data_IF_916885625785
#
_entry.id   IF_916885625785
#
_cell.length_a   1.000
_cell.length_b   1.000
_cell.length_c   1.000
_cell.angle_alpha   90.00
_cell.angle_beta   90.00
_cell.angle_gamma   90.00
#
_symmetry.space_group_name_H-M   'P 1'
#
loop_
_entity.id
_entity.type
_entity.pdbx_description
1 polymer ?
#
# COMPACT_ATOMS: atom_id res chain seq x y z
N UNK A 1 -14.15 -20.72 -10.51
CA UNK A 1 -13.28 -20.64 -9.35
C UNK A 1 -13.13 -20.05 -8.33
N UNK A 2 -13.23 -20.00 -7.12
CA UNK A 2 -13.28 -18.88 -6.15
C UNK A 2 -12.17 -18.21 -5.81
N UNK A 3 -11.89 -17.24 -6.25
CA UNK A 3 -10.60 -16.04 -5.67
C UNK A 3 -10.85 -15.21 -4.31
N UNK A 4 -9.67 -15.50 -3.55
CA UNK A 4 -10.06 -14.85 -2.01
C UNK A 4 -9.38 -13.55 -2.32
N UNK A 5 -9.72 -12.40 -1.47
CA UNK A 5 -8.72 -11.21 -1.31
C UNK A 5 -9.17 -10.63 0.20
N UNK A 6 -8.24 -9.85 0.41
CA UNK A 6 -7.94 -9.32 1.40
C UNK A 6 -7.72 -8.03 1.26
N UNK A 7 -8.19 -6.86 1.41
CA UNK A 7 -8.31 -5.41 0.79
C UNK A 7 -8.30 -4.45 2.02
N UNK A 8 -7.28 -3.10 2.03
CA UNK A 8 -7.33 -2.39 3.29
C UNK A 8 -8.50 -1.46 2.94
N UNK A 9 -8.90 -1.03 4.13
CA UNK A 9 -9.67 0.51 3.94
C UNK A 9 -9.75 1.08 5.16
N UNK A 10 -8.92 1.95 5.44
CA UNK A 10 -8.49 3.25 6.83
C UNK A 10 -7.47 1.74 7.77
N UNK A 11 -6.43 1.24 7.01
CA UNK A 11 -5.56 0.54 7.84
C UNK A 11 -6.59 -0.85 8.17
N UNK A 12 -7.29 -1.20 8.33
CA UNK A 12 -8.19 -2.18 7.94
C UNK A 12 -8.15 -3.36 7.44
N UNK A 13 -7.91 -4.74 7.24
CA UNK A 13 -8.06 -5.47 6.76
C UNK A 13 -9.47 -6.32 6.44
N UNK A 14 -10.20 -6.12 5.09
CA UNK A 14 -11.69 -6.28 4.79
C UNK A 14 -11.43 -7.36 4.20
N UNK A 15 -12.08 -8.63 4.22
CA UNK A 15 -11.47 -9.72 2.96
C UNK A 15 -12.74 -10.14 2.73
N UNK A 16 -12.61 -10.34 1.79
CA UNK A 16 -13.45 -10.66 0.38
C UNK A 16 -13.77 -12.31 -0.62
N UNK A 17 -14.17 -12.42 -1.40
CA UNK A 17 -14.60 -13.34 -2.29
C UNK A 17 -15.11 -12.87 -3.08
N UNK A 18 -14.47 -13.54 -4.34
CA UNK A 18 -15.55 -13.43 -5.97
C UNK A 18 -15.83 -14.55 -6.07
N UNK A 19 -17.43 -14.50 -6.45
CA UNK A 19 -17.69 -15.09 -7.07
C UNK A 19 -17.80 -15.11 -8.84
N UNK A 20 -17.74 -15.88 -9.46
CA UNK A 20 -17.56 -15.93 -10.65
C UNK A 20 -18.82 -16.13 -11.15
N UNK A 21 -19.92 -17.01 -10.99
CA UNK A 21 -21.06 -17.42 -11.37
C UNK A 21 -22.15 -15.88 -11.43
N UNK A 22 -21.26 -15.39 -10.19
CA UNK A 22 -22.21 -13.78 -10.39
C UNK A 22 -21.81 -12.98 -10.53
N UNK A 23 -20.11 -13.14 -11.04
CA UNK A 23 -19.25 -11.82 -11.35
C UNK A 23 -19.53 -10.41 -10.48
N UNK A 24 -19.19 -10.72 -9.01
CA UNK A 24 -18.90 -9.54 -8.56
C UNK A 24 -18.72 -10.30 -6.88
N UNK A 25 -17.93 -9.39 -5.85
CA UNK A 25 -17.52 -9.63 -4.93
C UNK A 25 -18.26 -9.52 -3.47
N UNK A 26 -17.85 -10.61 -2.53
CA UNK A 26 -18.73 -10.47 -1.03
C UNK A 26 -17.39 -10.46 -0.12
N UNK A 27 -17.72 -9.48 0.74
CA UNK A 27 -16.79 -8.99 1.79
C UNK A 27 -17.80 -9.64 3.22
N UNK A 28 -16.91 -9.93 4.24
CA UNK A 28 -17.01 -10.13 5.50
C UNK A 28 -17.83 -9.31 6.20
N UNK A 29 -19.01 -9.45 6.33
CA UNK A 29 -19.92 -8.14 7.12
C UNK A 29 -19.25 -8.01 8.41
N UNK A 30 -18.56 -8.73 9.10
CA UNK A 30 -17.45 -8.50 10.54
C UNK A 30 -16.45 -7.49 10.09
N UNK A 31 -15.96 -7.38 8.86
CA UNK A 31 -15.16 -6.67 8.67
C UNK A 31 -15.29 -5.36 8.18
N UNK A 32 -16.46 -5.13 7.46
CA UNK A 32 -17.56 -4.00 6.86
C UNK A 32 -17.51 -3.10 8.24
N UNK A 33 -18.70 -4.17 8.86
CA UNK A 33 -18.65 -3.10 10.58
C UNK A 33 -17.97 -2.88 11.58
N UNK A 34 -16.57 -3.38 11.50
CA UNK A 34 -15.78 -2.95 11.70
C UNK A 34 -15.00 -1.63 11.59
N UNK A 35 -14.54 -1.57 9.58
CA UNK A 35 -14.26 -0.16 9.31
C UNK A 35 -15.02 0.77 9.46
N UNK A 36 -16.11 0.35 9.71
CA UNK A 36 -17.43 1.84 9.55
C UNK A 36 -17.95 2.12 10.91
N UNK A 37 -17.15 1.11 11.77
CA UNK A 37 -17.72 1.63 13.51
C UNK A 37 -16.94 1.53 14.13
N UNK A 38 -15.23 1.05 14.46
CA UNK A 38 -14.43 0.82 14.96
C UNK A 38 -14.78 0.09 15.77
N UNK A 39 -16.09 -1.05 16.00
CA UNK A 39 -16.40 -1.97 16.88
C UNK A 39 -15.11 -2.61 17.72
N UNK A 40 -14.91 -2.86 18.73
CA UNK A 40 -14.02 -3.70 19.43
C UNK A 40 -15.14 -4.92 19.45
N UNK A 41 -16.26 -5.35 18.70
CA UNK A 41 -17.21 -6.56 19.11
C UNK A 41 -17.69 -6.62 17.60
N UNK A 42 -17.35 -6.66 16.68
CA UNK A 42 -17.89 -6.61 15.26
C UNK A 42 -18.62 -7.75 15.29
N UNK A 43 -18.82 -8.38 15.32
CA UNK A 43 -19.42 -10.13 15.23
C UNK A 43 -20.76 -9.31 16.10
N UNK A 44 -20.93 -9.12 17.48
CA UNK A 44 -22.07 -8.84 18.10
C UNK A 44 -22.69 -8.16 17.67
N UNK A 45 -22.36 -6.96 17.20
CA UNK A 45 -22.56 -6.25 16.51
C UNK A 45 -23.23 -6.49 15.09
N UNK A 46 -22.71 -7.45 14.94
CA UNK A 46 -23.17 -7.78 12.97
C UNK A 46 -24.73 -8.23 13.10
N UNK A 47 -24.53 -9.33 14.12
CA UNK A 47 -25.66 -9.88 15.14
C UNK A 47 -26.98 -9.08 15.15
N UNK A 48 -26.81 -7.91 15.78
CA UNK A 48 -27.56 -7.52 16.58
C UNK A 48 -28.12 -6.64 15.42
N UNK A 49 -27.24 -6.10 14.43
CA UNK A 49 -27.93 -5.44 13.01
C UNK A 49 -28.46 -6.34 12.13
N UNK A 50 -28.23 -7.55 12.14
CA UNK A 50 -29.31 -8.36 10.92
C UNK A 50 -30.53 -9.25 11.77
N UNK A 51 -30.27 -9.18 12.99
CA UNK A 51 -32.37 -9.38 13.85
C UNK A 51 -32.67 -8.24 13.49
N UNK A 52 -32.17 -6.74 13.80
CA UNK A 52 -33.13 -5.74 13.53
C UNK A 52 -33.67 -5.46 12.51
N UNK A 53 -32.91 -6.06 11.52
CA UNK A 53 -32.82 -5.53 9.85
C UNK A 53 -33.00 -7.03 8.98
N UNK A 54 -34.23 -7.19 8.63
CA UNK A 54 -34.27 -8.72 7.80
C UNK A 54 -34.37 -8.55 6.81
N UNK A 55 -33.92 -7.34 6.20
CA UNK A 55 -33.67 -6.87 4.93
C UNK A 55 -32.13 -7.42 4.23
N UNK A 56 -31.52 -7.12 5.28
CA UNK A 56 -29.79 -7.66 5.22
C UNK A 56 -29.44 -8.65 4.99
N UNK A 57 -30.64 -10.05 5.14
CA UNK A 57 -30.28 -11.53 4.56
C UNK A 57 -31.03 -11.64 3.47
N UNK A 58 -31.40 -10.38 2.49
CA UNK A 58 -31.24 -10.50 1.35
C UNK A 58 -30.39 -10.50 0.54
N UNK A 59 -28.92 -9.44 1.18
CA UNK A 59 -27.80 -9.06 0.65
C UNK A 59 -26.86 -10.13 1.25
N UNK A 60 -27.09 -11.22 1.95
CA UNK A 60 -26.22 -10.92 2.84
C UNK A 60 -26.39 -12.93 2.27
N UNK A 61 -25.20 -13.70 2.57
CA UNK A 61 -24.93 -15.17 2.74
C UNK A 61 -23.94 -15.45 3.25
N UNK A 62 -23.64 -16.76 3.48
CA UNK A 62 -22.46 -17.65 4.30
C UNK A 62 -21.55 -18.17 3.14
N UNK A 63 -20.39 -17.76 3.24
CA UNK A 63 -18.79 -17.84 2.70
C UNK A 63 -18.21 -18.04 3.71
N UNK A 64 -16.87 -19.45 3.56
CA UNK A 64 -15.49 -19.90 3.52
C UNK A 64 -14.68 -18.62 3.50
N UNK A 65 -14.32 -17.97 4.45
CA UNK A 65 -13.34 -16.83 4.32
C UNK A 65 -11.80 -17.49 5.19
N UNK A 66 -11.38 -17.19 4.43
CA UNK A 66 -9.84 -16.94 5.35
C UNK A 66 -9.88 -16.35 6.82
N UNK A 67 -8.85 -17.19 8.24
CA UNK A 67 -8.49 -16.73 8.97
C UNK A 67 -7.26 -16.30 9.20
N UNK A 68 -6.75 -15.91 10.34
CA UNK A 68 -5.46 -15.45 10.82
C UNK A 68 -4.77 -16.77 11.25
N UNK A 69 -5.16 -17.83 11.09
CA UNK A 69 -4.64 -19.18 11.55
C UNK A 69 -4.57 -19.93 9.86
N UNK A 70 -4.92 -19.55 9.26
CA UNK A 70 -4.50 -20.15 8.23
C UNK A 70 -5.81 -20.75 7.49
N UNK A 71 -6.90 -21.34 8.09
CA UNK A 71 -8.11 -22.10 8.03
C UNK A 71 -9.40 -21.22 7.60
N UNK A 72 -10.24 -22.24 6.87
CA UNK A 72 -11.29 -21.26 6.46
C UNK A 72 -12.43 -21.86 7.48
N UNK A 73 -13.34 -20.52 7.29
CA UNK A 73 -14.60 -20.47 8.65
C UNK A 73 -15.34 -20.10 7.61
N UNK A 74 -17.01 -20.33 8.19
CA UNK A 74 -17.94 -19.86 7.48
C UNK A 74 -18.10 -18.58 8.61
N UNK A 75 -17.94 -17.44 7.63
CA UNK A 75 -18.55 -16.02 7.68
C UNK A 75 -19.69 -15.43 6.74
N UNK A 76 -20.93 -14.42 8.10
CA UNK A 76 -21.24 -13.98 6.98
C UNK A 76 -20.82 -13.00 6.34
N UNK A 77 -21.31 -13.21 4.64
CA UNK A 77 -20.88 -11.81 4.13
C UNK A 77 -21.92 -11.33 3.19
N UNK A 78 -21.60 -10.18 2.93
CA UNK A 78 -22.45 -9.15 1.91
C UNK A 78 -21.84 -8.82 0.84
N UNK A 79 -22.60 -8.46 -0.46
CA UNK A 79 -22.50 -7.87 -1.65
C UNK A 79 -22.49 -6.73 -1.70
N UNK A 80 -21.93 -5.55 -2.46
CA UNK A 80 -22.24 -4.31 -2.70
C UNK A 80 -23.11 -3.59 -2.20
N UNK A 81 -24.55 -3.81 -2.63
CA UNK A 81 -25.73 -3.35 -2.16
C UNK A 81 -26.39 -3.84 -0.89
N UNK A 82 -25.50 -4.56 -0.34
CA UNK A 82 -25.64 -4.86 1.21
C UNK A 82 -24.44 -3.90 2.29
N UNK A 83 -23.41 -3.62 1.65
CA UNK A 83 -22.62 -2.77 2.20
C UNK A 83 -23.05 -1.09 1.93
N UNK A 84 -23.60 -0.69 1.52
CA UNK A 84 -24.22 0.24 0.74
C UNK A 84 -25.46 0.61 2.03
N UNK A 85 -26.46 -0.64 2.15
CA UNK A 85 -27.60 -0.14 3.28
C UNK A 85 -26.71 -0.57 4.85
N UNK A 86 -25.53 -1.56 5.06
CA UNK A 86 -25.10 -1.47 6.25
C UNK A 86 -24.62 -0.10 6.57
N UNK A 87 -23.83 0.81 5.17
CA UNK A 87 -23.62 2.23 5.60
C UNK A 87 -24.38 3.09 6.25
N UNK A 88 -25.90 2.78 5.53
CA UNK A 88 -27.13 3.23 5.70
C UNK A 88 -27.49 3.29 7.30
N UNK A 89 -27.35 2.36 7.51
CA UNK A 89 -28.18 1.71 9.19
C UNK A 89 -27.01 2.34 9.80
N UNK A 90 -26.16 1.94 9.49
CA UNK A 90 -24.32 2.35 10.94
C UNK A 90 -24.52 3.75 11.02
N UNK A 91 -25.00 4.39 10.17
CA UNK A 91 -24.83 6.22 9.82
C UNK A 91 -23.38 6.68 10.26
N UNK A 92 -22.23 5.77 9.60
CA UNK A 92 -20.60 5.89 9.40
C UNK A 92 -20.39 7.37 8.68
N UNK A 93 -19.85 8.14 9.67
CA UNK A 93 -19.03 9.01 8.70
C UNK A 93 -18.38 8.95 7.58
N UNK A 94 -18.04 7.73 7.42
CA UNK A 94 -17.09 7.04 6.95
C UNK A 94 -17.78 6.41 5.64
N UNK A 95 -19.24 7.00 5.57
CA UNK A 95 -20.16 5.25 4.56
C UNK A 95 -19.38 6.15 2.66
N UNK A 96 -19.71 7.28 2.63
CA UNK A 96 -19.30 7.65 1.36
C UNK A 96 -17.91 7.22 1.09
N UNK A 97 -16.87 7.56 1.87
CA UNK A 97 -15.46 7.21 1.09
C UNK A 97 -15.59 5.37 1.34
N UNK A 98 -15.87 4.82 2.02
CA UNK A 98 -15.94 3.53 2.34
C UNK A 98 -16.75 2.77 0.37
N UNK A 99 -17.90 3.77 0.29
CA UNK A 99 -18.35 3.38 -1.13
C UNK A 99 -17.86 3.31 -2.56
N UNK A 100 -17.00 4.97 -1.95
CA UNK A 100 -16.23 4.56 -3.50
C UNK A 100 -15.37 3.50 -3.58
N UNK A 101 -14.64 3.79 -2.54
CA UNK A 101 -13.11 2.40 -2.31
C UNK A 101 -14.27 1.15 -2.76
N UNK A 102 -15.42 0.76 -2.69
CA UNK A 102 -15.73 -0.60 -2.94
C UNK A 102 -16.07 -0.32 -4.48
N UNK A 103 -16.38 0.24 -5.24
CA UNK A 103 -16.55 1.37 -6.55
C UNK A 103 -15.14 1.47 -7.58
N UNK A 104 -13.95 0.78 -6.98
CA UNK A 104 -12.37 0.89 -7.27
C UNK A 104 -12.01 1.98 -7.11
N UNK A 105 -12.53 2.96 -6.04
CA UNK A 105 -11.34 4.08 -5.68
C UNK A 105 -10.31 3.73 -4.47
N UNK A 106 -9.68 4.36 -4.71
CA UNK A 106 -8.42 4.52 -3.35
C UNK A 106 -9.05 4.34 -2.37
N UNK A 107 -8.42 3.72 -1.42
CA UNK A 107 -8.57 3.96 -0.11
C UNK A 107 -8.46 5.37 0.05
N UNK A 108 -9.17 6.25 1.39
CA UNK A 108 -9.01 7.25 2.02
C UNK A 108 -7.64 7.96 2.00
N UNK A 109 -7.00 6.78 2.82
CA UNK A 109 -5.64 7.44 3.34
C UNK A 109 -4.62 7.80 2.07
N UNK A 110 -4.81 6.37 0.92
CA UNK A 110 -3.87 6.32 -0.65
C UNK A 110 -4.36 8.18 -0.92
N UNK A 111 -5.37 8.32 -0.76
CA UNK A 111 -6.36 9.27 -1.55
C UNK A 111 -5.40 11.13 -1.10
N UNK A 112 -5.61 10.85 -0.02
CA UNK A 112 -4.88 11.85 0.58
C UNK A 112 -3.25 12.07 0.80
N UNK A 113 -2.46 10.82 1.35
CA UNK A 113 -1.10 10.90 0.65
C UNK A 113 -0.65 11.16 -0.64
N UNK A 114 -1.80 10.48 -1.50
CA UNK A 114 -1.62 10.99 -2.66
C UNK A 114 -1.28 12.15 -3.23
N UNK A 115 -2.98 13.28 -2.99
CA UNK A 115 -2.50 14.46 -3.26
C UNK A 115 -1.33 14.93 -2.31
N UNK A 116 -0.89 14.65 -0.95
CA UNK A 116 0.52 15.01 -0.43
C UNK A 116 1.81 14.99 -1.37
N UNK A 117 1.63 13.74 -2.18
CA UNK A 117 2.84 13.11 -2.66
C UNK A 117 3.39 14.08 -3.95
N UNK A 118 1.82 15.15 -4.66
CA UNK A 118 1.94 15.39 -5.44
C UNK A 118 2.40 16.70 -5.57
N UNK A 119 1.86 17.33 -3.71
CA UNK A 119 2.43 18.67 -3.55
C UNK A 119 4.18 18.72 -3.20
N UNK A 120 4.63 17.89 -2.94
CA UNK A 120 5.64 17.60 -2.50
C UNK A 120 6.72 18.12 -3.93
N UNK A 121 6.67 17.96 -4.70
CA UNK A 121 6.98 18.33 -6.07
C UNK A 121 7.03 20.04 -6.07
N UNK A 122 6.49 21.17 -5.20
CA UNK A 122 6.80 22.44 -5.24
C UNK A 122 6.95 22.95 -4.07
N UNK A 123 7.60 21.72 -2.93
CA UNK A 123 7.38 21.84 -1.51
C UNK A 123 9.36 21.60 -1.00
N UNK A 124 10.00 22.72 -0.87
CA UNK A 124 11.38 22.86 -0.19
C UNK A 124 11.59 22.29 1.52
N UNK A 125 10.30 20.87 1.63
CA UNK A 125 10.42 20.30 3.12
C UNK A 125 11.85 19.31 2.84
N UNK A 126 12.02 18.87 1.68
CA UNK A 126 12.83 17.92 1.74
C UNK A 126 14.58 18.41 1.87
N UNK A 127 15.13 17.93 3.06
CA UNK A 127 16.50 18.49 2.89
C UNK A 127 17.84 17.00 2.09
N UNK A 128 17.58 18.12 0.38
CA UNK A 128 18.06 17.23 -0.17
C UNK A 128 19.55 17.53 -0.03
N UNK A 129 20.81 17.93 1.02
CA UNK A 129 22.04 17.24 1.29
C UNK A 129 21.95 15.89 2.07
N UNK A 130 20.19 15.25 2.34
CA UNK A 130 20.54 13.96 2.72
C UNK A 130 20.07 12.98 1.82
N UNK A 131 20.04 13.41 0.01
CA UNK A 131 19.83 12.34 -0.18
C UNK A 131 20.75 10.91 -0.79
N UNK A 132 19.94 10.31 -0.65
CA UNK A 132 20.69 8.55 -0.35
C UNK A 132 20.80 7.89 0.98
N UNK A 133 20.29 9.01 1.73
CA UNK A 133 20.09 8.30 3.18
C UNK A 133 19.02 8.20 3.88
N UNK A 134 18.69 7.34 5.22
CA UNK A 134 17.88 7.21 5.22
C UNK A 134 16.56 8.07 6.59
N UNK A 135 17.43 8.83 7.09
CA UNK A 135 16.96 10.08 7.33
C UNK A 135 16.08 10.93 5.98
N UNK A 136 16.59 10.47 5.11
CA UNK A 136 15.71 11.62 3.88
C UNK A 136 14.31 10.28 3.52
N UNK A 137 14.28 9.21 3.74
CA UNK A 137 13.65 8.32 3.26
C UNK A 137 12.34 8.54 4.65
N UNK A 138 12.98 8.81 5.65
CA UNK A 138 11.70 9.10 7.14
C UNK A 138 10.82 10.43 6.89
N UNK A 139 11.60 11.48 6.40
CA UNK A 139 11.11 12.85 5.79
C UNK A 139 10.33 12.48 4.76
N UNK A 140 10.34 11.72 3.72
CA UNK A 140 9.21 11.54 2.62
C UNK A 140 8.56 10.85 3.36
N UNK A 141 8.34 9.66 4.05
CA UNK A 141 7.70 9.16 4.42
C UNK A 141 6.51 9.97 5.36
N UNK A 142 7.13 10.58 6.65
CA UNK A 142 6.91 11.61 7.32
C UNK A 142 5.98 12.32 6.84
N UNK A 143 6.00 12.82 5.71
CA UNK A 143 5.64 14.08 4.98
C UNK A 143 4.05 13.23 4.29
N UNK A 144 4.61 12.13 3.84
CA UNK A 144 3.22 11.83 2.89
C UNK A 144 2.35 10.91 3.87
N UNK A 145 2.38 10.64 5.06
CA UNK A 145 1.68 9.91 5.63
C UNK A 145 1.32 10.45 7.60
N UNK A 146 1.94 11.83 7.71
CA UNK A 146 1.79 12.39 9.15
C UNK A 146 0.06 12.66 9.08
N UNK A 147 -0.59 12.66 10.12
CA UNK A 147 -2.00 13.00 10.29
C UNK A 147 -2.80 11.73 9.61
N UNK A 148 -2.27 10.75 8.82
CA UNK A 148 -2.85 9.42 8.42
C UNK A 148 -2.72 8.51 8.82
N UNK A 149 -1.29 8.11 9.37
CA UNK A 149 -0.60 6.78 10.27
C UNK A 149 -0.10 7.83 11.53
N UNK A 150 -0.30 7.12 12.52
CA UNK A 150 0.24 6.98 13.73
C UNK A 150 1.92 6.87 13.76
N UNK A 151 2.35 6.16 12.99
CA UNK A 151 3.92 5.35 12.97
C UNK A 151 4.45 6.77 11.77
N UNK A 152 4.16 7.54 11.17
CA UNK A 152 4.61 8.49 9.66
C UNK A 152 5.92 8.76 10.55
N UNK A 153 6.96 8.42 9.55
CA UNK A 153 8.46 8.61 9.56
C UNK A 153 9.23 7.78 10.49
N UNK A 154 8.23 6.96 11.16
CA UNK A 154 8.50 6.09 12.26
C UNK A 154 9.46 5.09 11.75
N UNK A 155 10.92 4.21 12.10
CA UNK A 155 11.31 3.56 11.70
C UNK A 155 10.08 2.02 12.44
N UNK A 156 9.92 0.75 11.86
CA UNK A 156 9.24 -0.03 12.92
C UNK A 156 10.36 -0.66 13.83
N UNK A 157 9.67 -1.51 14.69
CA UNK A 157 10.28 -2.61 15.81
C UNK A 157 9.84 -3.49 15.26
N UNK A 158 8.71 -3.60 14.68
CA UNK A 158 8.13 -5.42 14.40
C UNK A 158 8.51 -5.72 13.43
N UNK A 159 8.55 -7.08 13.00
CA UNK A 159 8.67 -7.76 12.13
C UNK A 159 7.37 -8.11 11.03
N UNK A 160 7.51 -8.23 9.66
CA UNK A 160 6.18 -7.72 9.18
C UNK A 160 6.75 -8.47 7.40
N UNK A 161 5.21 -8.95 7.15
CA UNK A 161 5.18 -9.77 5.64
C UNK A 161 4.37 -9.22 4.94
N UNK A 162 4.62 -9.23 3.78
CA UNK A 162 3.75 -9.16 2.69
C UNK A 162 3.96 -10.44 1.37
N UNK A 163 2.60 -10.99 0.85
CA UNK A 163 2.46 -11.64 -0.01
C UNK A 163 3.50 -12.89 0.23
N UNK A 164 3.52 -13.36 1.23
CA UNK A 164 4.65 -14.64 1.53
C UNK A 164 5.95 -14.12 1.86
N UNK A 165 6.38 -13.10 1.16
CA UNK A 165 7.91 -12.62 1.96
C UNK A 165 7.58 -11.76 2.95
N UNK A 166 8.98 -12.52 4.07
CA UNK A 166 9.39 -12.08 5.14
C UNK A 166 10.30 -10.91 4.93
N UNK A 167 10.04 -9.66 5.69
CA UNK A 167 10.92 -8.15 5.28
C UNK A 167 11.77 -8.64 6.85
N UNK A 168 13.41 -7.82 6.77
CA UNK A 168 14.00 -7.89 7.42
C UNK A 168 13.23 -7.73 9.16
N UNK A 169 13.79 -8.66 9.77
CA UNK A 169 13.54 -8.50 11.65
C UNK A 169 13.58 -6.42 11.65
N UNK A 170 12.99 -6.60 12.78
CA UNK A 170 12.84 -5.20 12.84
C UNK A 170 13.93 -5.15 13.87
N UNK A 171 14.41 -5.35 14.88
CA UNK A 171 15.19 -5.70 15.79
C UNK A 171 16.84 -5.32 15.10
N UNK A 172 16.93 -5.92 13.76
CA UNK A 172 18.24 -5.41 13.35
C UNK A 172 18.22 -4.33 11.93
N UNK A 173 17.13 -4.00 11.88
CA UNK A 173 16.68 -2.26 11.03
C UNK A 173 17.47 -0.97 10.87
N UNK A 174 18.10 -1.11 12.44
CA UNK A 174 18.57 0.36 12.98
C UNK A 174 19.87 -0.29 12.42
N UNK A 175 20.97 -1.25 12.43
CA UNK A 175 21.85 -1.82 12.31
C UNK A 175 22.33 -1.68 10.19
N UNK A 176 20.98 -2.36 10.02
CA UNK A 176 20.89 -2.74 8.16
C UNK A 176 20.58 -1.42 7.51
N UNK A 177 20.31 -0.18 8.30
CA UNK A 177 19.90 1.03 7.41
C UNK A 177 21.15 1.57 8.07
N UNK A 178 22.01 1.79 8.82
CA UNK A 178 23.14 2.29 8.81
C UNK A 178 23.84 1.81 7.96
N UNK A 179 24.32 0.34 7.41
CA UNK A 179 24.83 -0.40 6.56
C UNK A 179 24.42 0.88 4.47
N UNK A 180 22.82 0.08 4.78
CA UNK A 180 22.62 1.07 3.49
C UNK A 180 22.91 2.53 3.08
N UNK A 181 22.79 2.94 4.68
CA UNK A 181 23.27 4.14 4.23
C UNK A 181 24.90 4.74 3.91
N UNK A 182 25.61 3.98 3.93
CA UNK A 182 27.02 3.33 3.76
C UNK A 182 27.16 3.32 2.21
N UNK A 183 26.16 2.47 1.65
CA UNK A 183 26.45 1.91 0.51
C UNK A 183 26.96 3.29 -0.87
N UNK A 184 27.39 2.93 -1.87
CA UNK A 184 28.00 3.61 -2.40
C UNK A 184 26.67 3.75 -3.49
N UNK A 185 26.81 4.72 -4.31
CA UNK A 185 25.24 5.54 -5.20
C UNK A 185 25.78 5.92 -6.56
N UNK A 186 27.29 6.21 -7.17
CA UNK A 186 27.55 6.51 -8.49
C UNK A 186 27.26 5.89 -9.41
N UNK A 187 26.83 4.53 -9.23
CA UNK A 187 26.75 3.90 -10.96
C UNK A 187 25.21 3.76 -10.44
N UNK A 188 24.70 3.44 -11.88
CA UNK A 188 23.22 3.02 -12.06
C UNK A 188 23.08 1.60 -11.02
N UNK A 189 23.87 0.65 -11.57
CA UNK A 189 23.74 -0.95 -10.40
C UNK A 189 24.05 -0.44 -9.20
N UNK A 190 25.01 0.41 -8.64
CA UNK A 190 25.04 0.83 -7.17
C UNK A 190 23.97 1.39 -6.94
N UNK A 191 22.86 2.31 -7.49
CA UNK A 191 21.90 2.14 -6.69
C UNK A 191 20.95 1.66 -7.08
N UNK A 192 20.64 0.81 -7.88
CA UNK A 192 19.76 -0.21 -8.00
C UNK A 192 19.66 -1.15 -6.88
N UNK A 193 21.06 -1.89 -6.24
CA UNK A 193 21.39 -2.72 -5.70
C UNK A 193 21.09 -1.96 -4.00
N UNK A 194 21.24 -1.02 -4.03
CA UNK A 194 21.27 -0.02 -2.46
C UNK A 194 19.36 0.16 -2.49
N UNK A 195 18.67 0.20 -3.56
CA UNK A 195 17.09 0.55 -3.40
C UNK A 195 16.59 -1.12 -3.31
N UNK A 196 17.37 -2.18 -3.87
CA UNK A 196 17.04 -3.61 -3.29
C UNK A 196 17.29 -3.72 -1.98
N UNK A 197 18.33 -2.93 -1.25
CA UNK A 197 18.57 -3.48 0.04
C UNK A 197 17.04 -2.88 1.00
N UNK A 198 17.32 -1.72 0.77
CA UNK A 198 15.84 -0.56 1.16
C UNK A 198 14.53 -1.51 1.12
N UNK A 199 14.25 -2.23 0.18
CA UNK A 199 12.83 -2.41 -0.37
C UNK A 199 13.19 -3.92 0.95
N UNK A 200 13.92 -4.54 0.72
CA UNK A 200 14.16 -5.88 2.48
C UNK A 200 14.37 -5.34 3.21
N UNK A 201 14.52 -4.17 4.04
CA UNK A 201 14.47 -4.09 5.05
C UNK A 201 13.77 -3.34 5.22
N UNK A 202 12.35 -2.83 4.32
CA UNK A 202 10.88 -2.36 4.80
C UNK A 202 10.73 -1.49 6.10
N UNK A 203 11.25 -0.04 6.02
CA UNK A 203 11.36 0.33 7.49
C UNK A 203 10.14 0.37 7.77
N UNK A 204 9.42 1.08 7.17
CA UNK A 204 7.94 1.27 7.79
C UNK A 204 6.77 0.19 8.21
N UNK A 205 6.18 0.52 9.19
CA UNK A 205 4.63 -0.65 8.79
C UNK A 205 4.14 0.02 7.38
N UNK A 206 3.80 0.54 7.12
CA UNK A 206 3.51 0.39 5.66
C UNK A 206 3.70 1.76 5.01
N UNK A 207 2.96 2.06 3.98
CA UNK A 207 3.59 3.38 2.66
C UNK A 207 5.35 3.31 2.48
N UNK A 208 5.79 1.73 1.88
CA UNK A 208 7.11 1.53 2.34
C UNK A 208 7.74 1.79 0.48
N UNK A 209 6.46 0.97 -0.26
CA UNK A 209 6.82 1.24 -2.18
C UNK A 209 6.66 3.02 -2.22
N UNK A 210 5.66 3.88 -1.34
CA UNK A 210 5.15 5.27 -2.11
C UNK A 210 6.38 5.66 -2.04
N UNK A 211 7.19 5.69 -0.45
CA UNK A 211 8.25 6.58 -0.06
C UNK A 211 9.73 6.10 -0.94
N UNK A 212 9.97 5.11 -0.85
CA UNK A 212 10.77 4.45 -1.76
C UNK A 212 11.04 4.47 -3.37
N UNK A 213 9.90 4.85 -3.92
CA UNK A 213 10.60 5.44 -5.22
C UNK A 213 10.57 6.56 -5.22
N UNK A 214 10.35 7.77 -4.60
CA UNK A 214 10.74 8.88 -4.53
C UNK A 214 12.14 8.97 -4.16
N UNK A 215 12.28 8.26 -3.19
CA UNK A 215 13.41 8.49 -2.72
C UNK A 215 14.37 7.31 -3.68
N UNK A 216 14.21 6.98 -4.47
CA UNK A 216 15.34 6.32 -5.36
C UNK A 216 15.41 7.38 -7.13
N UNK A 217 14.12 7.95 -7.39
CA UNK A 217 14.47 8.97 -7.87
C UNK A 217 15.29 10.28 -7.76
N UNK A 218 15.16 10.25 -6.72
CA UNK A 218 16.00 11.48 -6.10
C UNK A 218 17.24 11.45 -5.86
N UNK A 219 17.68 9.74 -5.52
CA UNK A 219 19.25 9.52 -5.68
C UNK A 219 19.56 9.21 -7.33
N UNK A 220 18.53 8.97 -8.26
CA UNK A 220 19.14 9.62 -9.66
C UNK A 220 19.06 10.46 -9.96
N UNK A 221 18.65 11.58 -9.50
CA UNK A 221 18.52 13.12 -10.12
C UNK A 221 20.07 13.36 -9.96
N UNK A 222 20.46 12.85 -8.54
CA UNK A 222 21.46 13.66 -8.14
C UNK A 222 22.64 12.99 -8.12
N UNK A 223 23.04 11.74 -8.94
CA UNK A 223 23.80 11.40 -8.76
C UNK A 223 24.20 11.11 -10.54
N UNK A 224 23.37 10.84 -11.82
CA UNK A 224 23.58 10.70 -12.40
C UNK A 224 22.24 11.84 -13.69
N UNK A 225 22.14 12.73 -13.05
CA UNK A 225 20.97 13.19 -13.92
C UNK A 225 20.32 12.89 -14.48
N UNK A 226 19.37 12.00 -14.16
CA UNK A 226 17.89 10.98 -14.29
C UNK A 226 17.36 10.81 -13.27
N UNK A 227 15.78 10.12 -13.78
CA UNK A 227 14.76 10.09 -13.00
C UNK A 227 14.08 8.48 -13.89
N UNK A 228 13.29 8.03 -12.95
CA UNK A 228 12.17 6.99 -13.51
C UNK A 228 11.38 7.58 -14.27
N UNK A 229 10.90 6.93 -15.61
CA UNK A 229 9.45 7.04 -16.28
C UNK A 229 8.80 6.10 -15.67
N UNK A 230 7.84 6.52 -14.64
CA UNK A 230 7.26 4.73 -14.04
C UNK A 230 6.38 4.62 -14.55
N UNK A 231 5.54 5.50 -15.46
CA UNK A 231 4.96 4.95 -16.65
C UNK A 231 5.26 4.15 -17.82
N UNK A 232 6.37 3.78 -18.23
CA UNK A 232 7.02 2.79 -18.98
C UNK A 232 7.12 1.20 -18.21
N UNK A 233 6.77 0.94 -16.48
CA UNK A 233 6.92 0.14 -16.45
C UNK A 233 5.82 -0.64 -15.87
N UNK A 234 5.65 -1.71 -16.56
CA UNK A 234 4.08 -2.58 -15.90
C UNK A 234 4.30 -3.02 -14.49
N UNK A 235 3.13 -2.90 -13.87
CA UNK A 235 2.70 -3.50 -12.58
C UNK A 235 3.21 -4.51 -12.20
N UNK A 236 2.82 -5.51 -12.94
CA UNK A 236 3.08 -6.85 -12.67
C UNK A 236 4.65 -7.12 -12.95
N UNK A 237 5.12 -6.76 -13.84
CA UNK A 237 6.32 -6.81 -13.69
C UNK A 237 7.73 -6.45 -12.97
N UNK A 238 6.87 -5.08 -12.67
CA UNK A 238 7.47 -4.28 -11.07
C UNK A 238 7.54 -5.62 -10.10
N UNK A 239 6.16 -5.59 -10.30
CA UNK A 239 6.31 -6.46 -8.57
C UNK A 239 7.08 -7.72 -8.46
N UNK A 240 6.66 -8.41 -9.59
CA UNK A 240 7.72 -9.63 -9.90
C UNK A 240 9.08 -9.72 -9.59
N UNK A 241 9.93 -8.57 -10.33
CA UNK A 241 11.32 -8.04 -10.76
C UNK A 241 11.67 -7.61 -9.12
N UNK A 242 10.97 -7.25 -8.25
CA UNK A 242 10.76 -6.58 -7.27
C UNK A 242 10.89 -8.04 -5.83
N UNK A 243 9.80 -9.06 -6.04
CA UNK A 243 10.34 -9.73 -5.40
C UNK A 243 11.16 -11.02 -5.72
N UNK A 244 11.92 -11.31 -6.66
CA UNK A 244 12.92 -11.74 -7.14
C UNK A 244 14.56 -11.19 -7.22
N UNK A 245 14.37 -9.49 -7.13
CA UNK A 245 15.41 -9.07 -6.67
C UNK A 245 16.29 -9.53 -5.62
N UNK A 246 16.23 -9.91 -4.42
CA UNK A 246 16.75 -10.83 -3.71
C UNK A 246 18.06 -12.02 -3.87
N UNK A 247 17.83 -12.62 -4.94
CA UNK A 247 18.04 -13.67 -5.60
C UNK A 247 18.32 -13.71 -6.79
N UNK A 248 17.65 -12.42 -7.51
CA UNK A 248 18.52 -12.03 -8.87
C UNK A 248 18.14 -10.73 -9.24
N UNK A 249 18.93 -9.49 -9.62
CA UNK A 249 18.64 -8.27 -9.80
C UNK A 249 18.18 -7.59 -11.43
N UNK A 250 18.32 -8.67 -12.28
CA UNK A 250 19.05 -8.44 -13.41
C UNK A 250 17.33 -7.79 -13.94
N UNK A 251 16.45 -8.48 -13.68
CA UNK A 251 14.98 -7.95 -13.89
C UNK A 251 14.72 -6.57 -13.49
N UNK A 252 14.39 -6.08 -12.09
CA UNK A 252 14.44 -5.01 -11.98
C UNK A 252 15.29 -4.13 -12.58
N UNK A 253 16.81 -4.43 -12.51
CA UNK A 253 17.77 -3.40 -13.39
C UNK A 253 17.53 -3.64 -14.86
N UNK A 254 16.83 -4.42 -15.47
CA UNK A 254 16.39 -4.23 -16.88
C UNK A 254 15.25 -2.83 -16.98
N UNK A 255 13.89 -3.26 -16.02
CA UNK A 255 13.05 -2.30 -15.86
C UNK A 255 13.18 -0.79 -16.06
N UNK A 256 13.80 -1.10 -14.77
CA UNK A 256 14.66 0.70 -14.46
C UNK A 256 15.36 1.62 -15.53
N UNK A 257 16.16 0.08 -15.58
CA UNK A 257 17.26 1.02 -17.25
C UNK A 257 16.26 1.83 -18.58
N UNK A 258 15.70 1.03 -18.62
CA UNK A 258 15.09 1.01 -20.19
C UNK A 258 13.90 2.11 -19.68
N UNK A 259 13.29 2.53 -18.39
CA UNK A 259 12.44 3.29 -17.64
C UNK A 259 13.74 4.83 -17.81
N UNK A 260 14.74 4.74 -17.44
CA UNK A 260 15.47 5.68 -17.15
C UNK A 260 14.97 7.52 -17.99
N UNK A 261 15.22 8.11 -17.57
CA UNK A 261 15.10 9.83 -18.15
C UNK A 261 15.85 11.22 -18.35
N UNK A 262 16.32 11.58 -18.80
CA UNK A 262 16.68 12.69 -18.72
C UNK A 262 16.09 14.10 -18.53
N UNK A 263 14.83 13.99 -18.67
CA UNK A 263 13.70 15.25 -17.98
C UNK A 263 13.28 15.12 -16.87
N UNK A 264 14.81 15.41 -15.66
CA UNK A 264 14.72 15.27 -14.56
C UNK A 264 13.56 16.76 -14.04
N UNK A 265 13.29 17.59 -14.80
CA UNK A 265 12.75 18.76 -14.17
C UNK A 265 11.22 18.95 -14.51
N UNK A 266 10.54 17.63 -15.21
CA UNK A 266 9.22 17.85 -15.78
C UNK A 266 8.49 17.71 -14.38
N UNK A 267 7.78 18.46 -14.22
CA UNK A 267 6.06 18.50 -13.38
C UNK A 267 5.49 17.27 -13.67
N UNK A 268 5.25 17.36 -15.14
CA UNK A 268 4.39 16.30 -15.42
C UNK A 268 5.05 14.63 -15.44
N UNK A 269 6.01 14.72 -15.70
CA UNK A 269 6.49 13.40 -15.43
C UNK A 269 6.31 13.13 -13.70
N UNK A 270 7.09 13.77 -12.86
CA UNK A 270 6.88 13.76 -11.66
C UNK A 270 5.52 13.16 -11.05
N UNK A 271 3.86 14.05 -11.54
CA UNK A 271 2.56 13.66 -11.42
C UNK A 271 2.65 12.37 -11.95
N UNK A 272 2.75 12.07 -13.12
CA UNK A 272 2.58 10.79 -13.51
C UNK A 272 3.69 9.89 -12.73
N UNK A 273 4.36 9.91 -12.38
CA UNK A 273 5.44 9.02 -11.92
C UNK A 273 4.97 8.79 -10.09
N UNK A 274 4.27 9.81 -9.34
CA UNK A 274 3.13 9.42 -8.55
C UNK A 274 2.37 8.43 -8.70
N UNK A 275 1.22 9.03 -10.03
CA UNK A 275 0.07 8.35 -10.45
C UNK A 275 0.12 6.79 -9.93
N UNK A 276 1.58 6.27 -11.07
CA UNK A 276 1.96 4.83 -11.07
C UNK A 276 2.18 4.47 -9.65
N UNK A 277 2.50 4.91 -9.17
CA UNK A 277 3.40 4.72 -7.70
C UNK A 277 2.07 4.21 -6.91
N UNK A 278 0.91 5.03 -6.82
CA UNK A 278 0.05 4.84 -6.06
C UNK A 278 -1.03 3.30 -6.78
N UNK A 279 -1.24 2.77 -8.37
CA UNK A 279 -1.41 2.05 -9.02
C UNK A 279 -0.52 0.77 -8.34
N UNK A 280 0.58 1.37 -8.43
CA UNK A 280 1.20 -0.52 -8.00
C UNK A 280 0.86 -1.04 -6.91
N UNK A 281 0.40 -0.10 -5.57
CA UNK A 281 0.17 -0.24 -4.02
C UNK A 281 -1.59 -1.14 -4.32
N UNK A 282 -2.46 -0.28 -5.56
CA UNK A 282 -4.07 -0.98 -5.42
C UNK A 282 -3.86 -3.06 -6.20
N UNK A 283 -4.25 -3.80 -5.16
CA UNK A 283 -4.28 -5.12 -5.07
C UNK A 283 -5.57 -5.22 -6.21
#
# INVERSE_FOLDING_TARGET
MIKHSTRSFLNKEIRAVWDEEKCKWWYSATDVVFALTDSTNPRIYWNAIKRRNHELTTFSRQLKLYSSDGKKYLNDVVDEKGILRLGHILKSKNNIAFQKWVDGGLDPIDEQSKRKAHTLYESDILDLSLVGKTILLQQIHAYLFEGLYPFAGQIRTKTISKGGFVFANGDFLPSILKNIDRQPERTFDQIVEKYIEMNIAHPFMEGNGRATRIWLDLIFKKNLGKCVDWSKIDKNNYLNAMKESPLNDEPIKGLLYNALTDDINSRELFMKGIDYSYYYEEE
#
